data_IF_982331021507
#
_entry.id   IF_982331021507
#
_cell.length_a   1.000
_cell.length_b   1.000
_cell.length_c   1.000
_cell.angle_alpha   90.00
_cell.angle_beta   90.00
_cell.angle_gamma   90.00
#
_symmetry.space_group_name_H-M   'P 1'
#
loop_
_entity.id
_entity.type
_entity.pdbx_description
1 polymer ?
#
# COMPACT_ATOMS: atom_id res chain seq x y z
N UNK A 1 17.31 -2.40 -2.65
CA UNK A 1 17.37 -1.92 -3.49
C UNK A 1 15.85 -2.06 -3.76
N UNK A 2 15.18 -0.91 -3.86
CA UNK A 2 13.31 -1.00 -4.09
C UNK A 2 13.04 -0.29 -5.34
N UNK A 3 11.89 -0.44 -6.40
CA UNK A 3 11.24 0.31 -7.37
C UNK A 3 9.89 1.16 -6.40
N UNK A 4 10.05 2.41 -6.97
CA UNK A 4 8.85 2.79 -6.81
C UNK A 4 8.14 3.98 -7.43
N UNK A 5 6.87 4.06 -8.15
CA UNK A 5 6.33 4.55 -8.56
C UNK A 5 5.84 6.17 -8.41
N UNK A 6 6.54 7.28 -8.42
CA UNK A 6 6.92 8.26 -7.95
C UNK A 6 6.48 9.29 -9.24
N UNK A 7 5.36 10.09 -9.06
CA UNK A 7 5.31 11.61 -10.17
C UNK A 7 5.37 10.95 -11.16
N UNK A 8 4.52 10.01 -11.74
CA UNK A 8 4.34 9.20 -12.88
C UNK A 8 5.43 8.65 -13.35
N UNK A 9 6.45 8.03 -12.73
CA UNK A 9 7.86 7.72 -13.15
C UNK A 9 8.34 6.49 -12.13
N UNK A 10 8.85 5.16 -12.69
CA UNK A 10 9.49 4.12 -11.77
C UNK A 10 10.70 4.94 -11.12
N UNK A 11 10.79 5.15 -10.26
CA UNK A 11 12.55 5.91 -9.42
C UNK A 11 12.86 4.62 -8.28
N UNK A 12 13.81 4.34 -8.66
CA UNK A 12 14.86 3.59 -7.66
C UNK A 12 15.66 3.81 -6.43
N UNK A 13 14.91 3.54 -5.50
CA UNK A 13 15.41 3.82 -4.41
C UNK A 13 16.67 2.97 -3.14
N UNK A 14 17.59 3.67 -3.04
CA UNK A 14 18.72 3.09 -2.22
C UNK A 14 18.37 3.33 -1.00
N UNK A 15 18.43 1.87 0.20
CA UNK A 15 18.24 2.00 1.05
C UNK A 15 19.55 1.22 2.09
N UNK A 16 19.99 1.16 3.36
CA UNK A 16 20.61 0.41 4.38
C UNK A 16 19.72 -0.54 4.90
N UNK A 17 20.19 -2.04 5.66
CA UNK A 17 19.85 -2.97 6.32
C UNK A 17 19.71 -1.96 8.30
N UNK A 18 19.78 -0.76 8.37
CA UNK A 18 19.67 -0.22 9.49
C UNK A 18 18.24 0.04 9.91
N UNK A 19 17.29 -0.54 11.23
CA UNK A 19 16.05 -0.36 11.40
C UNK A 19 16.23 0.32 12.99
N UNK A 20 15.20 1.02 13.29
CA UNK A 20 14.71 1.19 14.56
C UNK A 20 14.07 -0.15 15.53
N UNK A 21 14.47 -0.36 16.59
CA UNK A 21 14.74 -1.61 17.31
C UNK A 21 14.42 -1.44 18.89
N UNK A 22 13.26 -1.55 19.54
CA UNK A 22 12.99 -1.33 20.57
C UNK A 22 14.22 -2.59 21.60
N UNK A 23 14.69 -1.42 21.92
CA UNK A 23 16.19 -2.31 22.92
C UNK A 23 15.84 -3.84 24.42
N UNK A 24 14.54 -3.66 24.67
CA UNK A 24 14.05 -4.38 25.65
C UNK A 24 13.05 -5.48 25.33
N UNK A 25 12.74 -5.32 24.02
CA UNK A 25 12.26 -6.41 23.52
C UNK A 25 12.97 -7.62 21.79
N UNK A 26 13.74 -6.54 21.39
CA UNK A 26 14.15 -6.71 20.35
C UNK A 26 13.14 -7.09 18.82
N UNK A 27 12.35 -5.96 19.15
CA UNK A 27 11.33 -5.95 18.47
C UNK A 27 11.68 -4.59 17.66
N UNK A 28 11.34 -4.99 15.83
CA UNK A 28 11.17 -4.13 14.91
C UNK A 28 10.02 -2.69 15.40
N UNK A 29 10.52 -1.66 14.95
CA UNK A 29 9.67 -0.03 15.27
C UNK A 29 8.69 -0.04 13.68
N UNK A 30 8.79 -0.76 12.88
CA UNK A 30 8.41 -0.08 11.61
C UNK A 30 7.38 -1.68 11.06
N UNK A 31 7.15 -1.51 10.35
CA UNK A 31 6.00 -2.95 9.90
C UNK A 31 6.90 -3.96 9.29
N UNK A 32 6.78 -5.33 9.87
CA UNK A 32 7.38 -6.61 9.81
C UNK A 32 6.27 -7.68 9.63
N UNK A 33 6.85 -8.70 9.08
CA UNK A 33 6.27 -10.05 8.54
C UNK A 33 6.31 -10.93 9.87
N UNK A 34 5.38 -11.66 10.04
CA UNK A 34 4.96 -12.73 11.23
C UNK A 34 6.19 -13.41 11.03
N UNK A 35 6.93 -14.01 10.01
CA UNK A 35 8.30 -14.54 9.80
C UNK A 35 9.07 -13.77 9.82
N UNK A 36 9.89 -13.98 11.26
CA UNK A 36 11.26 -13.46 11.64
C UNK A 36 12.45 -13.21 10.55
N UNK A 37 12.65 -14.08 9.49
CA UNK A 37 13.29 -13.80 8.63
C UNK A 37 13.50 -13.28 6.98
N UNK A 38 12.04 -12.54 7.42
CA UNK A 38 11.14 -11.46 6.15
C UNK A 38 11.45 -10.19 6.33
N UNK A 39 12.52 -9.75 6.02
CA UNK A 39 12.79 -8.21 6.27
C UNK A 39 11.91 -7.09 4.93
N UNK A 40 11.69 -7.94 3.99
CA UNK A 40 11.60 -7.20 2.68
C UNK A 40 10.23 -6.01 3.18
N UNK A 41 9.08 -6.63 3.48
CA UNK A 41 8.66 -5.53 4.29
C UNK A 41 8.65 -4.12 5.20
N UNK A 42 10.16 -3.90 6.28
CA UNK A 42 10.77 -3.70 6.59
C UNK A 42 11.23 -2.58 5.90
N UNK A 43 11.96 -3.21 4.88
CA UNK A 43 12.90 -2.46 3.92
C UNK A 43 12.08 -1.55 2.46
N UNK A 44 11.12 -2.33 2.12
CA UNK A 44 9.95 -1.67 1.91
C UNK A 44 9.35 -0.03 2.53
N UNK A 45 8.66 -0.35 3.76
CA UNK A 45 8.39 1.06 4.45
C UNK A 45 9.51 1.70 4.34
N UNK A 46 10.91 1.67 4.64
CA UNK A 46 11.46 2.75 4.85
C UNK A 46 12.00 3.00 3.60
N UNK A 47 12.37 2.63 2.71
CA UNK A 47 12.39 3.15 1.38
C UNK A 47 11.18 4.40 1.03
N UNK A 48 9.68 3.81 1.25
CA UNK A 48 8.77 4.86 1.00
C UNK A 48 9.35 6.21 2.01
N UNK A 49 9.59 5.88 3.52
CA UNK A 49 9.31 7.38 4.18
C UNK A 49 10.40 7.41 3.88
N UNK A 50 12.02 7.04 3.08
CA UNK A 50 12.86 7.90 2.82
C UNK A 50 12.14 8.96 1.66
N UNK A 51 11.61 8.29 0.54
CA UNK A 51 10.89 9.25 -0.51
C UNK A 51 10.17 10.19 -0.05
N UNK A 52 9.29 9.80 1.29
CA UNK A 52 8.54 11.04 1.85
C UNK A 52 9.20 11.89 2.83
N UNK A 53 10.36 12.25 2.89
CA UNK A 53 11.20 13.10 3.86
C UNK A 53 11.74 12.60 4.89
N UNK A 54 11.02 11.48 5.44
CA UNK A 54 11.70 10.56 6.48
C UNK A 54 10.77 10.61 7.18
N UNK A 55 10.97 9.41 8.65
CA UNK A 55 10.00 9.37 9.75
C UNK A 55 9.71 9.77 10.56
N UNK A 56 10.05 11.38 10.74
CA UNK A 56 9.82 13.22 11.77
C UNK A 56 9.16 13.27 10.76
N UNK A 57 8.68 13.71 9.22
CA UNK A 57 7.81 14.68 9.02
C UNK A 57 6.52 13.96 8.36
N UNK A 58 6.40 12.99 8.17
CA UNK A 58 5.22 11.84 7.84
C UNK A 58 3.74 12.02 8.36
N UNK A 59 3.18 12.52 8.08
CA UNK A 59 1.89 13.14 8.57
C UNK A 59 1.01 11.63 8.75
N UNK A 60 0.85 10.72 8.32
CA UNK A 60 0.45 9.26 7.93
C UNK A 60 0.08 8.98 6.35
N UNK A 61 -0.45 8.14 6.00
CA UNK A 61 -0.78 7.67 4.82
C UNK A 61 -2.09 7.31 4.56
N UNK A 62 -2.51 7.18 3.05
CA UNK A 62 -3.59 6.43 2.41
C UNK A 62 -2.86 5.55 1.64
N UNK A 63 -3.90 4.17 1.75
CA UNK A 63 -3.78 2.88 0.87
C UNK A 63 -3.95 3.21 -0.59
N UNK A 64 -4.65 4.46 -1.18
CA UNK A 64 -4.90 4.57 -2.38
C UNK A 64 -3.70 5.33 -2.78
N UNK A 65 -2.48 6.66 -2.25
CA UNK A 65 -1.54 6.68 -2.73
C UNK A 65 -0.20 5.86 -2.38
N UNK A 66 -0.22 4.70 -1.10
CA UNK A 66 0.55 3.55 -1.32
C UNK A 66 0.43 3.08 -2.08
N UNK A 67 -0.98 2.57 -2.84
CA UNK A 67 -1.14 1.30 -3.80
C UNK A 67 -0.47 2.47 -5.29
N UNK A 68 -1.29 3.32 -5.80
CA UNK A 68 -0.51 3.92 -6.34
C UNK A 68 1.47 3.93 -6.57
N UNK A 69 1.83 4.08 -5.82
CA UNK A 69 3.26 4.36 -5.07
C UNK A 69 4.05 2.69 -5.26
N UNK A 70 3.49 1.77 -5.00
CA UNK A 70 3.93 0.46 -5.14
C UNK A 70 3.68 -0.37 -6.55
N UNK A 71 2.74 -0.06 -7.32
CA UNK A 71 2.49 -0.57 -8.33
C UNK A 71 2.25 0.15 -9.73
N UNK A 72 2.19 2.00 -9.49
CA UNK A 72 2.09 2.51 -10.92
C UNK A 72 0.45 2.40 -10.83
N UNK A 73 -0.34 2.17 -10.84
CA UNK A 73 -1.88 2.13 -10.74
C UNK A 73 -2.37 2.86 -10.31
N UNK A 74 -3.34 3.36 -10.88
CA UNK A 74 -4.32 4.69 -10.77
C UNK A 74 -5.52 4.51 -9.51
N UNK A 75 -5.73 4.59 -8.32
CA UNK A 75 -6.74 4.13 -7.61
C UNK A 75 -7.67 4.75 -7.43
N UNK A 76 -8.67 3.83 -7.47
CA UNK A 76 -10.40 4.32 -7.47
C UNK A 76 -10.53 3.73 -5.94
N UNK A 77 -11.35 4.60 -5.17
CA UNK A 77 -12.27 4.43 -3.83
C UNK A 77 -13.71 4.88 -4.23
N UNK A 78 -14.28 3.44 -3.84
CA UNK A 78 -15.96 3.51 -3.65
C UNK A 78 -15.86 3.64 -2.11
N UNK A 79 -17.38 4.10 -2.00
CA UNK A 79 -17.61 3.91 -0.49
C UNK A 79 -18.76 3.33 -0.40
N UNK A 80 -18.64 2.16 0.34
CA UNK A 80 -20.25 0.96 0.75
C UNK A 80 -21.18 1.39 1.57
N UNK A 81 -22.28 2.29 1.33
CA UNK A 81 -23.10 2.97 1.66
C UNK A 81 -24.50 2.39 2.17
N UNK A 82 -24.42 1.22 2.80
CA UNK A 82 -25.38 0.40 2.95
C UNK A 82 -27.17 0.94 3.82
N UNK A 83 -26.77 1.95 4.50
CA UNK A 83 -27.95 3.18 4.88
C UNK A 83 -28.48 4.18 4.07
N UNK A 84 -28.03 4.08 3.14
CA UNK A 84 -28.62 5.18 2.03
C UNK A 84 -29.70 4.42 0.95
N UNK A 85 -30.74 5.15 1.08
CA UNK A 85 -31.76 4.20 0.44
C UNK A 85 -31.60 4.40 -1.24
N UNK A 86 -30.74 5.29 -1.52
CA UNK A 86 -30.34 4.98 -2.76
C UNK A 86 -28.76 4.26 -3.27
N UNK A 87 -28.15 3.47 -2.37
CA UNK A 87 -27.20 2.91 -3.01
C UNK A 87 -27.82 1.87 -3.14
N UNK A 88 -27.38 1.42 -4.45
CA UNK A 88 -27.19 0.24 -5.38
C UNK A 88 -26.01 -0.65 -5.23
N UNK A 89 -26.04 -1.90 -4.44
CA UNK A 89 -25.13 -2.51 -3.97
C UNK A 89 -24.55 -3.73 -5.26
N UNK A 90 -25.63 -4.01 -6.09
CA UNK A 90 -25.57 -4.74 -7.58
C UNK A 90 -25.01 -3.97 -8.44
N UNK A 91 -25.48 -2.54 -8.56
CA UNK A 91 -24.43 -1.87 -9.26
C UNK A 91 -22.85 -1.84 -9.00
N UNK A 92 -23.07 -1.77 -7.84
CA UNK A 92 -21.64 -1.61 -7.51
C UNK A 92 -20.69 -2.67 -7.64
N UNK A 93 -20.92 -3.85 -7.45
CA UNK A 93 -20.33 -4.91 -7.47
C UNK A 93 -20.29 -5.43 -9.21
N UNK A 94 -21.32 -5.19 -10.18
CA UNK A 94 -21.23 -5.09 -11.59
C UNK A 94 -19.85 -4.56 -11.95
N UNK A 95 -19.81 -2.76 -11.36
CA UNK A 95 -19.34 -2.09 -11.75
C UNK A 95 -17.40 -2.51 -11.25
N UNK A 96 -17.13 -3.07 -10.10
CA UNK A 96 -16.04 -3.69 -9.80
C UNK A 96 -15.47 -4.85 -10.87
N UNK A 97 -16.98 -5.78 -11.40
CA UNK A 97 -16.43 -6.87 -12.14
C UNK A 97 -16.06 -6.14 -13.22
N UNK A 98 -16.39 -5.40 -14.17
CA UNK A 98 -16.38 -5.00 -15.80
C UNK A 98 -15.16 -4.52 -15.95
N UNK A 99 -14.80 -3.78 -14.73
CA UNK A 99 -13.39 -2.86 -14.72
C UNK A 99 -11.96 -4.54 -14.37
N UNK A 100 -12.14 -5.46 -13.91
CA UNK A 100 -11.79 -6.46 -13.91
C UNK A 100 -11.14 -7.37 -14.72
N UNK A 101 -12.53 -7.06 -15.89
CA UNK A 101 -12.43 -8.01 -17.11
C UNK A 101 -12.76 -9.46 -16.78
N UNK A 102 -13.32 -9.50 -16.09
CA UNK A 102 -13.89 -11.20 -15.42
C UNK A 102 -15.40 -11.38 -16.10
N UNK A 103 -15.59 -11.52 -17.29
CA UNK A 103 -16.27 -12.53 -18.20
C UNK A 103 -16.06 -13.73 -17.58
N UNK A 104 -16.43 -14.27 -16.74
CA UNK A 104 -16.07 -15.68 -16.10
C UNK A 104 -17.40 -15.94 -15.86
N UNK A 105 -17.96 -17.08 -15.85
CA UNK A 105 -19.02 -18.32 -14.86
C UNK A 105 -17.73 -18.98 -14.29
N UNK A 106 -18.34 -18.73 -12.86
CA UNK A 106 -18.16 -19.70 -11.95
C UNK A 106 -19.40 -19.98 -11.42
N UNK A 107 -19.60 -21.68 -11.80
CA UNK A 107 -20.69 -22.02 -11.21
C UNK A 107 -21.24 -22.10 -9.85
#
# INVERSE_FOLDING_TARGET
>A
MIKLHINGVARKVIVDDSFPMLTEFGRLLCSYSSNKNEFWISLLEKAYMKVMGGLGDFPGSNSNIDLHALTGWIPERVAIRVKEADFNRDSLFRYSRVENGEEGEFW
#
